data_IF_755732458251
#
_entry.id   IF_755732458251
#
_cell.length_a   1.000
_cell.length_b   1.000
_cell.length_c   1.000
_cell.angle_alpha   90.00
_cell.angle_beta   90.00
_cell.angle_gamma   90.00
#
_symmetry.space_group_name_H-M   'P 1'
#
loop_
_entity.id
_entity.type
_entity.pdbx_description
1 polymer ?
#
# COMPACT_ATOMS: atom_id res chain seq x y z
N UNK A 1 -19.37 32.62 -9.67
CA UNK A 1 -18.57 31.80 -10.40
C UNK A 1 -17.03 31.92 -9.57
N UNK A 2 -16.70 30.50 -9.40
CA UNK A 2 -15.47 30.39 -8.65
C UNK A 2 -13.95 31.39 -10.05
N UNK A 3 -13.12 32.04 -9.59
CA UNK A 3 -12.34 32.17 -10.52
C UNK A 3 -11.12 32.27 -9.62
N UNK A 4 -9.88 32.19 -11.04
CA UNK A 4 -8.72 31.89 -10.73
C UNK A 4 -8.21 33.55 -10.23
N UNK A 5 -7.59 33.06 -8.79
CA UNK A 5 -6.16 34.44 -8.48
C UNK A 5 -5.69 34.71 -9.60
N UNK A 6 -4.54 35.69 -9.36
CA UNK A 6 -3.69 36.38 -10.19
C UNK A 6 -2.92 35.77 -10.78
N UNK A 7 -2.35 34.64 -9.96
CA UNK A 7 -1.27 33.45 -10.40
C UNK A 7 -1.83 32.12 -11.16
N UNK A 8 -2.86 32.43 -11.79
CA UNK A 8 -3.81 31.65 -11.98
C UNK A 8 -3.45 29.70 -11.03
N UNK A 9 -3.74 29.52 -10.30
CA UNK A 9 -2.83 28.40 -9.75
C UNK A 9 -3.81 28.03 -8.51
N UNK A 10 -4.53 29.51 -7.55
CA UNK A 10 -5.38 29.18 -6.47
C UNK A 10 -6.86 29.53 -6.99
N UNK A 11 -7.53 28.75 -6.56
CA UNK A 11 -9.30 28.96 -6.70
C UNK A 11 -9.74 29.62 -5.79
N UNK A 12 -10.59 30.79 -5.84
CA UNK A 12 -10.94 31.38 -5.15
C UNK A 12 -12.61 31.80 -5.27
N UNK A 13 -13.43 31.25 -4.12
CA UNK A 13 -14.53 30.73 -4.28
C UNK A 13 -14.92 29.59 -4.70
N UNK A 14 -14.21 28.79 -4.56
CA UNK A 14 -14.64 27.46 -5.06
C UNK A 14 -15.65 26.76 -3.77
N UNK A 15 -16.53 26.77 -4.49
CA UNK A 15 -17.46 25.38 -3.44
C UNK A 15 -18.03 24.42 -4.51
N UNK A 16 -17.70 23.05 -4.09
CA UNK A 16 -18.03 21.66 -4.62
C UNK A 16 -19.48 21.41 -5.00
N UNK A 17 -20.21 22.11 -3.78
CA UNK A 17 -21.84 21.56 -3.30
C UNK A 17 -22.85 22.79 -4.50
N UNK A 18 -21.77 23.97 -5.07
CA UNK A 18 -22.71 24.96 -5.70
C UNK A 18 -22.28 24.86 -7.05
N UNK A 19 -22.91 24.08 -8.31
CA UNK A 19 -22.64 24.08 -9.67
C UNK A 19 -22.13 25.09 -9.99
N UNK A 20 -22.50 26.26 -9.96
CA UNK A 20 -21.38 27.35 -10.87
C UNK A 20 -20.51 28.11 -10.06
N UNK A 21 -20.04 27.42 -8.98
CA UNK A 21 -18.89 27.39 -8.27
C UNK A 21 -17.63 26.39 -8.44
N UNK A 22 -18.28 24.96 -9.47
CA UNK A 22 -17.78 23.83 -9.55
C UNK A 22 -17.61 23.82 -10.95
N UNK A 23 -16.47 23.01 -11.07
CA UNK A 23 -15.63 22.53 -12.70
C UNK A 23 -15.51 20.91 -12.44
N UNK A 24 -16.23 20.45 -13.06
CA UNK A 24 -15.80 18.87 -13.22
C UNK A 24 -14.57 18.27 -13.79
N UNK A 25 -14.51 19.59 -14.55
CA UNK A 25 -12.68 19.18 -15.55
C UNK A 25 -11.49 19.35 -14.69
N UNK A 26 -11.62 20.57 -13.87
CA UNK A 26 -10.35 20.87 -12.79
C UNK A 26 -10.59 19.55 -11.29
N UNK A 27 -11.66 19.11 -11.19
CA UNK A 27 -11.76 18.15 -9.89
C UNK A 27 -11.41 16.85 -10.98
N UNK A 28 -11.93 15.96 -11.93
CA UNK A 28 -11.28 14.88 -12.22
C UNK A 28 -10.06 15.03 -12.58
N UNK A 29 -9.61 16.38 -13.46
CA UNK A 29 -8.17 16.57 -13.78
C UNK A 29 -7.10 16.26 -12.16
N UNK A 30 -7.62 17.10 -11.29
CA UNK A 30 -7.17 16.59 -9.51
C UNK A 30 -6.94 15.00 -9.28
N UNK A 31 -7.91 14.14 -10.19
CA UNK A 31 -8.71 12.98 -9.45
C UNK A 31 -7.33 12.21 -10.14
N UNK A 32 -7.24 12.43 -11.52
CA UNK A 32 -6.10 11.39 -12.24
C UNK A 32 -4.76 11.49 -12.25
N UNK A 33 -4.33 13.02 -12.02
CA UNK A 33 -3.26 13.30 -11.72
C UNK A 33 -2.47 12.99 -10.42
N UNK A 34 -3.24 12.99 -9.40
CA UNK A 34 -2.76 12.72 -8.29
C UNK A 34 -3.26 11.22 -7.79
N UNK A 35 -4.05 10.47 -8.75
CA UNK A 35 -4.07 9.01 -8.48
C UNK A 35 -2.81 8.53 -9.73
N UNK A 36 -2.24 8.89 -10.60
CA UNK A 36 -0.99 8.74 -11.44
C UNK A 36 -0.28 8.63 -9.81
N UNK A 37 0.75 9.75 -9.84
CA UNK A 37 1.47 10.38 -8.68
C UNK A 37 0.89 8.95 -7.78
N UNK A 38 0.27 8.43 -7.32
CA UNK A 38 0.06 7.96 -6.11
C UNK A 38 0.03 6.37 -6.53
N UNK A 39 0.20 5.86 -7.60
CA UNK A 39 0.14 4.37 -8.49
C UNK A 39 2.29 4.43 -8.25
N UNK A 40 2.39 5.54 -8.62
CA UNK A 40 4.22 5.96 -7.88
C UNK A 40 4.25 5.79 -7.16
N UNK A 41 3.79 6.40 -6.00
CA UNK A 41 4.10 5.99 -4.58
C UNK A 41 4.60 4.85 -4.08
N UNK A 42 3.13 4.02 -4.34
CA UNK A 42 3.05 2.57 -3.91
C UNK A 42 4.15 1.84 -4.54
N UNK A 43 4.71 1.92 -6.26
CA UNK A 43 5.65 1.21 -6.84
C UNK A 43 7.29 1.72 -5.63
N UNK A 44 7.16 3.26 -5.20
CA UNK A 44 8.45 3.14 -4.59
C UNK A 44 8.42 2.52 -3.37
N UNK A 45 7.40 3.01 -2.81
CA UNK A 45 6.82 1.91 -1.09
C UNK A 45 7.43 0.41 -1.31
N UNK A 46 7.09 -0.20 -2.70
CA UNK A 46 7.45 -1.89 -2.45
C UNK A 46 9.00 -1.78 -3.55
N UNK A 47 9.62 -1.00 -3.61
CA UNK A 47 11.17 -1.18 -4.59
C UNK A 47 11.54 -2.28 -3.88
N UNK A 48 11.85 -2.06 -2.18
CA UNK A 48 12.87 -3.43 -1.43
C UNK A 48 12.06 -4.42 -1.27
N UNK A 49 10.79 -4.96 -1.33
CA UNK A 49 9.70 -5.95 -1.63
C UNK A 49 10.00 -6.69 -2.65
N UNK A 50 10.13 -5.84 -4.06
CA UNK A 50 10.21 -6.36 -5.43
C UNK A 50 11.70 -6.80 -6.03
N UNK A 51 12.85 -6.12 -5.09
CA UNK A 51 14.23 -6.49 -5.46
C UNK A 51 14.83 -7.56 -4.32
N UNK A 52 14.60 -7.25 -2.82
CA UNK A 52 14.74 -8.13 -1.94
C UNK A 52 14.92 -9.88 -2.57
N UNK A 53 13.87 -10.79 -3.02
CA UNK A 53 14.26 -11.81 -3.52
C UNK A 53 15.59 -12.38 -4.27
N UNK A 54 15.79 -11.20 -4.94
CA UNK A 54 16.97 -11.31 -6.01
C UNK A 54 18.42 -10.76 -5.43
N UNK A 55 18.31 -10.39 -3.99
CA UNK A 55 19.33 -9.94 -3.65
C UNK A 55 20.71 -10.92 -3.44
N UNK A 56 20.01 -11.71 -2.18
CA UNK A 56 21.07 -13.20 -2.06
C UNK A 56 21.45 -13.99 -3.72
N UNK A 57 20.78 -14.14 -4.86
CA UNK A 57 21.52 -14.50 -5.85
C UNK A 57 22.25 -14.14 -6.56
N UNK A 58 22.68 -12.52 -6.26
CA UNK A 58 23.62 -11.70 -7.07
C UNK A 58 24.91 -11.88 -6.37
N UNK A 59 24.69 -12.25 -5.54
CA UNK A 59 25.86 -12.33 -4.38
C UNK A 59 26.07 -11.65 -2.91
N UNK A 60 25.02 -10.82 -2.83
CA UNK A 60 25.04 -10.33 -1.08
C UNK A 60 24.75 -11.24 -0.22
N UNK A 61 25.19 -11.13 0.77
CA UNK A 61 25.57 -11.96 2.12
C UNK A 61 24.47 -11.55 3.18
N UNK A 62 23.44 -11.49 2.87
CA UNK A 62 21.99 -11.38 3.87
C UNK A 62 21.27 -12.79 4.36
N UNK A 63 20.80 -12.80 5.35
CA UNK A 63 20.08 -13.72 5.93
C UNK A 63 18.76 -13.41 5.81
N UNK A 64 17.92 -14.45 6.15
CA UNK A 64 16.32 -14.57 5.43
C UNK A 64 15.86 -13.65 6.36
N UNK A 65 15.86 -13.19 7.52
CA UNK A 65 15.84 -12.48 8.51
C UNK A 65 15.76 -10.70 7.97
N UNK A 66 17.00 -11.03 7.03
CA UNK A 66 17.76 -9.25 6.83
C UNK A 66 16.54 -8.81 5.68
N UNK A 67 16.36 -10.03 4.39
CA UNK A 67 15.64 -9.70 3.54
C UNK A 67 13.86 -9.51 4.17
N UNK A 68 13.66 -10.00 5.08
CA UNK A 68 12.27 -9.50 5.48
C UNK A 68 12.30 -8.21 6.33
N UNK A 69 13.28 -8.06 6.98
CA UNK A 69 13.51 -6.59 6.92
C UNK A 69 13.21 -5.39 6.29
N UNK A 70 14.04 -5.65 5.32
CA UNK A 70 14.44 -4.78 3.91
C UNK A 70 12.57 -4.49 3.54
N UNK A 71 11.76 -5.67 3.51
CA UNK A 71 10.61 -5.58 2.59
C UNK A 71 10.20 -4.96 3.48
N UNK A 72 9.83 -4.86 5.24
CA UNK A 72 9.49 -4.46 5.98
C UNK A 72 9.56 -2.97 6.36
N UNK A 73 10.71 -2.26 6.41
CA UNK A 73 10.96 -1.32 5.96
C UNK A 73 10.40 0.00 6.07
N UNK A 74 10.25 0.19 4.53
CA UNK A 74 8.94 1.25 4.04
C UNK A 74 7.42 1.42 4.66
N UNK A 75 7.03 0.07 5.86
CA UNK A 75 6.00 0.19 6.76
C UNK A 75 6.02 0.80 7.41
N UNK A 76 7.41 1.00 8.63
CA UNK A 76 7.15 1.87 9.26
C UNK A 76 7.45 3.73 8.99
N UNK A 77 8.28 4.00 7.64
CA UNK A 77 8.85 4.91 7.61
C UNK A 77 6.69 5.52 7.17
N UNK A 78 6.61 4.81 6.22
CA UNK A 78 5.12 5.42 5.82
C UNK A 78 4.15 5.69 6.79
N UNK A 79 3.88 4.36 7.93
CA UNK A 79 2.93 5.32 8.93
C UNK A 79 3.39 6.18 9.64
N UNK A 80 4.87 6.71 10.25
CA UNK A 80 5.47 7.83 10.26
C UNK A 80 5.20 8.78 9.54
N UNK A 81 5.20 8.94 8.65
CA UNK A 81 5.10 9.97 7.45
C UNK A 81 3.87 10.34 7.03
N UNK A 82 2.92 9.56 6.95
CA UNK A 82 1.38 9.65 6.95
C UNK A 82 0.89 10.39 8.04
N UNK A 83 1.48 10.38 9.13
CA UNK A 83 1.25 11.60 10.45
C UNK A 83 1.39 13.09 9.87
N UNK A 84 2.40 12.86 9.66
CA UNK A 84 2.93 14.33 8.87
C UNK A 84 1.79 14.98 7.77
N UNK A 85 1.97 13.89 6.50
CA UNK A 85 1.18 14.27 5.10
C UNK A 85 -0.28 14.50 5.72
N UNK A 86 -0.75 14.01 6.45
CA UNK A 86 -2.49 14.12 7.46
C UNK A 86 -2.44 16.13 7.24
N UNK A 87 -1.57 16.89 7.42
CA UNK A 87 -1.61 18.24 8.19
C UNK A 87 -1.14 19.03 6.69
N UNK A 88 -0.28 18.24 5.61
CA UNK A 88 0.03 18.84 4.67
C UNK A 88 -0.86 19.66 3.80
N UNK A 89 -1.87 18.92 3.24
CA UNK A 89 -3.17 19.86 2.50
C UNK A 89 -3.11 21.13 2.31
N UNK A 90 -3.80 21.43 3.51
CA UNK A 90 -4.39 23.09 3.79
C UNK A 90 -2.94 23.62 4.14
N UNK A 91 -1.43 23.52 4.02
CA UNK A 91 -0.50 24.24 4.43
C UNK A 91 0.27 24.24 3.50
N UNK A 92 0.29 23.76 2.39
CA UNK A 92 1.16 23.23 0.88
C UNK A 92 0.26 23.70 0.25
N UNK A 93 -0.95 23.16 0.28
CA UNK A 93 -1.67 22.79 -1.22
C UNK A 93 -1.56 21.76 -2.23
N UNK A 94 -2.35 21.53 -2.98
CA UNK A 94 -3.13 20.17 -3.49
C UNK A 94 -1.47 19.97 -4.47
N UNK A 95 -1.74 21.16 -5.38
CA UNK A 95 -0.78 21.34 -6.11
C UNK A 95 0.90 21.11 -5.59
N UNK A 96 1.14 21.92 -4.99
CA UNK A 96 2.81 21.60 -4.42
C UNK A 96 2.82 20.46 -3.91
N UNK A 97 2.11 19.94 -3.12
CA UNK A 97 1.87 18.43 -2.28
C UNK A 97 2.39 17.43 -2.93
N UNK A 98 1.50 17.38 -3.94
CA UNK A 98 1.62 16.60 -5.18
C UNK A 98 2.77 16.46 -6.24
N UNK A 99 3.72 17.83 -6.77
CA UNK A 99 4.49 17.56 -7.59
C UNK A 99 5.64 17.42 -6.48
N UNK A 100 5.96 18.33 -5.15
CA UNK A 100 6.92 17.40 -4.83
C UNK A 100 7.27 16.34 -3.96
N UNK A 101 5.92 15.84 -3.62
CA UNK A 101 6.40 14.61 -3.06
C UNK A 101 6.27 13.43 -4.29
N UNK A 102 5.92 13.91 -6.13
CA UNK A 102 6.36 13.17 -6.85
C UNK A 102 8.13 13.19 -6.96
N UNK A 103 8.27 14.07 -6.91
CA UNK A 103 9.70 14.41 -6.89
C UNK A 103 11.14 13.52 -5.88
N UNK A 104 10.45 14.03 -4.80
CA UNK A 104 11.02 12.99 -3.73
C UNK A 104 10.98 11.76 -3.58
N UNK A 105 9.67 10.78 -4.96
CA UNK A 105 9.82 9.38 -4.93
C UNK A 105 11.31 9.07 -5.97
N UNK A 106 12.06 9.76 -6.28
CA UNK A 106 13.39 9.84 -6.99
C UNK A 106 14.47 9.51 -6.14
N UNK A 107 14.13 9.39 -5.18
CA UNK A 107 15.57 9.80 -3.97
C UNK A 107 15.67 8.65 -3.82
N UNK A 108 15.21 7.89 -3.12
CA UNK A 108 15.16 6.72 -2.23
C UNK A 108 15.56 5.90 -3.87
N UNK A 109 14.71 5.61 -5.00
CA UNK A 109 15.27 4.88 -6.00
C UNK A 109 16.40 5.11 -6.39
N UNK A 110 17.31 6.51 -6.46
CA UNK A 110 18.16 6.59 -6.86
C UNK A 110 19.14 5.76 -5.99
N UNK A 111 19.30 6.05 -5.16
CA UNK A 111 19.53 5.21 -3.96
C UNK A 111 19.91 4.00 -4.18
N UNK A 112 18.77 3.20 -4.33
CA UNK A 112 18.27 1.88 -5.16
C UNK A 112 19.38 1.76 -5.92
N UNK A 113 18.93 2.24 -7.45
CA UNK A 113 20.01 2.25 -8.34
C UNK A 113 21.33 1.63 -8.13
N UNK A 114 22.35 2.28 -7.10
CA UNK A 114 23.50 2.65 -7.07
C UNK A 114 23.86 1.51 -6.39
N UNK A 115 23.17 1.35 -4.82
CA UNK A 115 23.15 0.44 -3.79
C UNK A 115 23.27 -1.21 -4.62
N UNK A 116 22.33 -1.18 -5.51
CA UNK A 116 22.55 -2.38 -5.83
C UNK A 116 23.43 -3.09 -6.82
N UNK A 117 24.45 -1.88 -7.37
CA UNK A 117 25.45 -2.35 -8.25
C UNK A 117 27.09 -2.95 -7.16
N UNK A 118 26.72 -3.02 -6.02
CA UNK A 118 28.07 -3.72 -5.09
C UNK A 118 27.44 -4.22 -4.23
N UNK A 119 27.96 -5.53 -4.67
CA UNK A 119 27.67 -6.46 -3.24
C UNK A 119 28.29 -6.24 -1.96
N UNK A 120 29.10 -5.47 -2.49
CA UNK A 120 29.77 -4.46 -0.25
C UNK A 120 29.16 -3.66 -0.17
N UNK A 121 27.85 -3.10 -0.59
CA UNK A 121 26.50 -1.82 0.25
C UNK A 121 26.37 -2.88 0.98
N UNK A 122 26.64 -2.30 3.05
CA UNK A 122 26.42 -2.70 3.76
C UNK A 122 24.70 -2.80 4.04
N UNK A 123 24.28 -3.56 4.96
CA UNK A 123 23.07 -3.87 5.07
C UNK A 123 22.42 -2.64 5.56
N UNK A 124 23.30 -1.77 6.27
CA UNK A 124 22.28 -0.64 7.46
C UNK A 124 22.17 0.30 6.11
N UNK A 125 22.84 0.50 4.99
CA UNK A 125 22.63 1.37 3.71
C UNK A 125 21.44 1.17 3.40
N UNK A 126 21.38 -0.17 3.13
CA UNK A 126 20.16 -1.11 2.50
C UNK A 126 18.93 -0.70 3.15
N UNK A 127 18.43 -1.16 4.73
CA UNK A 127 17.86 -0.85 5.41
C UNK A 127 17.25 0.71 5.34
N UNK A 128 18.09 1.86 5.43
CA UNK A 128 18.16 3.48 4.87
C UNK A 128 17.45 3.69 3.80
N UNK A 129 18.03 3.08 2.81
CA UNK A 129 17.26 3.06 1.78
C UNK A 129 15.76 2.80 1.92
N UNK A 130 15.77 1.72 2.18
CA UNK A 130 14.01 0.83 2.25
C UNK A 130 13.58 1.33 3.47
N UNK A 131 13.88 2.49 4.19
CA UNK A 131 13.21 3.43 5.11
C UNK A 131 12.67 4.28 4.30
N UNK A 132 13.88 5.42 3.84
CA UNK A 132 13.45 6.29 2.69
C UNK A 132 12.12 5.92 1.39
N UNK A 133 12.19 4.46 1.19
CA UNK A 133 11.06 4.29 0.16
C UNK A 133 9.55 4.35 0.74
N UNK A 134 9.47 4.70 1.95
CA UNK A 134 7.84 4.53 2.70
C UNK A 134 7.41 5.96 2.65
N UNK A 135 8.46 7.32 2.06
CA UNK A 135 7.91 8.14 1.79
C UNK A 135 6.74 8.03 0.37
N UNK A 136 6.79 7.25 -0.20
CA UNK A 136 5.44 6.58 -1.26
C UNK A 136 4.50 6.54 -1.09
N UNK A 137 4.37 5.88 0.32
CA UNK A 137 2.98 5.78 0.67
C UNK A 137 2.39 6.37 1.60
N UNK A 138 3.38 7.36 2.07
CA UNK A 138 2.94 8.35 3.21
C UNK A 138 2.31 9.47 2.44
N UNK A 139 2.52 9.82 1.48
CA UNK A 139 1.45 10.43 0.36
C UNK A 139 -0.13 10.42 0.55
N UNK A 140 -0.27 9.23 0.72
CA UNK A 140 -1.42 9.02 0.67
C UNK A 140 -2.30 9.74 2.04
N UNK A 141 -2.29 9.78 3.19
CA UNK A 141 -2.49 10.54 3.71
C UNK A 141 -2.97 12.33 3.18
N UNK A 142 -1.84 12.55 2.62
CA UNK A 142 -2.46 14.15 2.04
C UNK A 142 -2.89 13.91 0.68
N UNK A 143 -2.77 12.92 -0.20
CA UNK A 143 -3.74 13.45 -1.45
C UNK A 143 -4.80 13.08 -1.31
N UNK A 144 -5.02 11.81 -0.73
CA UNK A 144 -6.91 11.51 -0.14
C UNK A 144 -7.35 12.82 0.19
N UNK A 145 -7.00 13.30 1.53
CA UNK A 145 -7.99 15.05 1.58
C UNK A 145 -7.81 15.86 0.51
N UNK A 146 -7.02 16.33 0.13
CA UNK A 146 -7.00 17.10 -0.92
C UNK A 146 -7.57 17.15 -2.26
N UNK A 147 -7.37 15.72 -2.88
CA UNK A 147 -8.59 15.68 -3.48
C UNK A 147 -9.97 15.52 -3.36
N UNK A 148 -10.41 15.34 -2.33
CA UNK A 148 -11.41 15.49 -1.53
C UNK A 148 -12.12 16.44 -1.48
N UNK A 149 -11.23 17.89 -1.61
CA UNK A 149 -11.67 19.11 -1.84
C UNK A 149 -12.26 20.14 -2.97
N UNK A 150 -12.27 19.07 -3.68
CA UNK A 150 -12.40 19.19 -5.01
C UNK A 150 -13.99 18.27 -5.74
N UNK A 151 -14.26 17.67 -4.54
CA UNK A 151 -15.80 16.95 -5.55
C UNK A 151 -16.63 17.19 -4.06
N UNK A 152 -18.35 17.48 -4.93
CA UNK A 152 -19.35 17.43 -3.87
C UNK A 152 -19.47 16.32 -2.83
N UNK A 153 -20.20 16.33 -1.68
CA UNK A 153 -20.19 15.23 -1.33
C UNK A 153 -20.64 14.04 -1.60
N UNK A 154 -21.88 13.87 -2.92
CA UNK A 154 -22.24 13.34 -3.34
C UNK A 154 -21.34 11.90 -4.35
N UNK A 155 -20.15 12.43 -4.54
CA UNK A 155 -19.20 12.16 -5.14
C UNK A 155 -17.91 12.15 -5.07
N UNK A 156 -17.94 12.58 -3.55
CA UNK A 156 -16.81 12.36 -2.63
C UNK A 156 -16.16 10.72 -2.65
N UNK A 157 -16.79 10.74 -2.14
CA UNK A 157 -16.78 8.96 -2.05
C UNK A 157 -16.27 8.07 -2.99
N UNK A 158 -17.03 7.97 -4.42
CA UNK A 158 -16.64 7.65 -5.68
C UNK A 158 -15.06 7.66 -5.68
N UNK A 159 -15.02 9.19 -5.92
CA UNK A 159 -14.11 10.00 -6.54
C UNK A 159 -12.11 9.04 -5.48
N UNK A 160 -12.63 9.38 -4.15
CA UNK A 160 -11.64 8.73 -3.35
C UNK A 160 -11.90 7.15 -3.03
N UNK A 161 -12.61 6.69 -3.15
CA UNK A 161 -12.78 5.03 -3.95
C UNK A 161 -11.77 4.97 -5.02
N UNK A 162 -12.14 5.64 -6.17
CA UNK A 162 -11.39 5.33 -7.49
C UNK A 162 -9.80 5.76 -7.28
N UNK A 163 -9.69 6.63 -6.66
CA UNK A 163 -8.40 6.99 -5.96
C UNK A 163 -7.25 5.62 -5.03
N UNK A 164 -7.85 5.52 -4.16
CA UNK A 164 -7.17 4.66 -3.49
C UNK A 164 -7.39 3.08 -4.01
N UNK A 165 -7.95 2.69 -4.96
CA UNK A 165 -8.14 1.37 -5.30
C UNK A 165 -7.36 1.49 -6.41
N UNK A 166 -7.58 2.11 -7.33
CA UNK A 166 -6.13 2.52 -8.38
C UNK A 166 -4.38 2.81 -7.93
N UNK A 167 -4.57 3.47 -6.91
CA UNK A 167 -3.75 3.92 -6.46
C UNK A 167 -2.83 2.80 -5.83
N UNK A 168 -3.32 1.92 -5.08
CA UNK A 168 -3.49 0.54 -4.31
C UNK A 168 -2.43 -0.14 -5.57
N UNK A 169 -2.97 -0.11 -6.80
CA UNK A 169 -2.41 -1.18 -7.98
C UNK A 169 -1.05 -0.74 -7.76
N UNK A 170 -0.37 0.04 -7.91
CA UNK A 170 1.36 0.50 -7.49
C UNK A 170 1.85 -0.88 -6.90
N UNK A 171 1.53 -1.45 -5.90
CA UNK A 171 1.79 -2.19 -5.09
C UNK A 171 2.35 -4.08 -6.34
N UNK A 172 0.95 -3.70 -7.38
CA UNK A 172 1.34 -5.14 -8.21
C UNK A 172 1.72 -4.87 -9.30
N UNK A 173 1.94 -3.44 -10.08
CA UNK A 173 2.33 -2.95 -11.19
C UNK A 173 4.35 -3.02 -10.50
N UNK A 174 4.81 -2.50 -9.56
CA UNK A 174 6.34 -2.84 -9.63
C UNK A 174 6.37 -4.58 -9.66
N UNK A 175 5.72 -5.24 -8.53
CA UNK A 175 6.18 -6.84 -8.55
C UNK A 175 5.96 -7.05 -9.55
N UNK A 176 4.72 -7.42 -10.50
CA UNK A 176 4.81 -8.03 -11.59
C UNK A 176 5.80 -7.38 -12.90
N UNK A 177 6.20 -6.01 -13.00
CA UNK A 177 6.84 -5.53 -13.82
C UNK A 177 8.61 -5.87 -13.69
N UNK A 178 8.96 -6.12 -12.11
CA UNK A 178 10.04 -6.29 -11.66
C UNK A 178 11.05 -7.47 -12.39
N UNK A 179 10.17 -8.60 -12.30
CA UNK A 179 10.80 -9.62 -13.32
C UNK A 179 11.11 -9.57 -14.50
N UNK A 180 10.22 -8.89 -14.94
CA UNK A 180 10.76 -8.32 -16.82
C UNK A 180 11.80 -7.72 -16.80
N UNK A 181 11.88 -6.13 -15.91
CA UNK A 181 12.77 -5.80 -15.88
C UNK A 181 14.05 -5.97 -15.73
N UNK A 182 14.32 -6.68 -14.44
CA UNK A 182 15.49 -7.69 -14.17
C UNK A 182 15.85 -8.44 -15.76
N UNK A 183 15.18 -8.65 -16.39
CA UNK A 183 15.69 -9.80 -17.61
C UNK A 183 16.80 -9.13 -18.81
N UNK A 184 16.78 -7.99 -19.44
CA UNK A 184 17.23 -7.08 -20.45
C UNK A 184 17.59 -5.90 -19.61
N UNK A 185 18.62 -5.62 -20.23
CA UNK A 185 19.71 -4.25 -20.40
C UNK A 185 18.55 -3.39 -20.87
N UNK A 186 18.13 -2.26 -20.01
CA UNK A 186 17.03 -1.05 -20.25
C UNK A 186 17.50 -0.08 -21.83
N UNK A 187 17.03 0.41 -22.42
CA UNK A 187 17.28 1.50 -23.36
C UNK A 187 18.87 1.42 -23.91
N UNK A 188 19.67 -0.21 -24.03
CA UNK A 188 20.65 0.78 -24.04
C UNK A 188 21.82 0.89 -23.68
N UNK A 189 21.84 1.29 -21.90
CA UNK A 189 22.29 1.75 -21.24
C UNK A 189 23.59 0.02 -21.22
N UNK A 190 23.88 0.15 -21.91
CA UNK A 190 25.60 -1.37 -21.73
C UNK A 190 26.45 -0.93 -20.99
N UNK A 191 26.47 0.78 -20.59
CA UNK A 191 27.46 1.08 -19.56
C UNK A 191 27.49 0.96 -18.22
N UNK A 192 25.89 -0.23 -17.86
CA UNK A 192 26.07 -0.76 -16.55
C UNK A 192 25.79 -2.68 -16.80
N UNK A 193 26.75 -2.89 -16.28
CA UNK A 193 27.44 -4.12 -16.16
C UNK A 193 25.83 -4.80 -15.52
N UNK A 194 25.24 -6.45 -16.39
CA UNK A 194 24.28 -7.04 -15.65
C UNK A 194 25.17 -7.30 -14.38
N UNK A 195 24.55 -8.03 -13.15
CA UNK A 195 24.39 -8.77 -12.36
C UNK A 195 24.82 -10.41 -12.35
N UNK A 196 25.44 -11.33 -11.81
CA UNK A 196 25.26 -12.59 -12.21
C UNK A 196 24.29 -12.88 -11.23
N UNK A 197 23.50 -14.28 -11.44
CA UNK A 197 22.11 -14.62 -10.72
C UNK A 197 22.65 -16.33 -11.30
N UNK A 198 23.25 -17.14 -10.37
CA UNK A 198 24.07 -18.49 -11.24
C UNK A 198 24.36 -18.32 -12.34
N UNK A 199 24.34 -18.91 -13.46
CA UNK A 199 24.28 -19.28 -14.74
C UNK A 199 23.64 -17.91 -15.51
N UNK A 200 22.97 -17.02 -14.83
CA UNK A 200 21.91 -15.79 -15.67
C UNK A 200 22.60 -14.22 -15.73
N UNK A 201 22.47 -13.93 -16.41
CA UNK A 201 22.54 -12.04 -16.23
C UNK A 201 21.31 -11.93 -15.58
N UNK A 202 21.25 -10.74 -14.71
CA UNK A 202 20.40 -10.09 -14.31
C UNK A 202 20.82 -8.22 -14.19
N UNK A 203 19.24 -7.72 -14.36
CA UNK A 203 19.62 -6.23 -14.26
C UNK A 203 19.09 -5.43 -13.07
N UNK A 204 19.19 -5.88 -11.85
CA UNK A 204 18.08 -5.46 -10.67
C UNK A 204 17.90 -3.95 -10.03
N UNK A 205 18.83 -3.18 -10.70
CA UNK A 205 18.80 -1.73 -10.95
C UNK A 205 17.86 -1.38 -11.90
N UNK A 206 17.14 -1.74 -12.57
CA UNK A 206 17.01 -1.44 -13.69
C UNK A 206 15.03 -1.40 -13.23
N UNK A 207 15.59 -1.98 -12.04
CA UNK A 207 13.80 -1.61 -11.17
C UNK A 207 13.82 -0.65 -10.23
N UNK A 208 14.54 0.21 -10.05
CA UNK A 208 14.47 1.17 -9.21
C UNK A 208 14.90 2.45 -10.54
N UNK A 209 15.40 2.08 -11.70
CA UNK A 209 15.72 3.51 -12.19
C UNK A 209 14.50 3.48 -13.66
N UNK A 210 13.79 2.64 -13.78
CA UNK A 210 12.54 2.54 -14.77
C UNK A 210 11.71 3.76 -14.25
N UNK A 211 11.61 3.71 -12.95
CA UNK A 211 10.20 4.63 -12.34
C UNK A 211 10.29 6.33 -12.05
N UNK A 212 12.12 6.50 -12.14
CA UNK A 212 12.19 7.61 -11.80
C UNK A 212 11.44 8.75 -13.21
N UNK A 213 12.02 8.10 -14.12
CA UNK A 213 11.42 9.04 -15.14
C UNK A 213 9.31 9.72 -14.98
N UNK A 214 9.21 8.52 -15.15
CA UNK A 214 7.40 8.51 -14.83
C UNK A 214 7.35 10.00 -13.59
N UNK A 215 7.66 9.28 -12.62
CA UNK A 215 7.68 10.29 -10.86
C UNK A 215 8.32 11.53 -11.54
N UNK A 216 9.34 12.13 -12.67
CA UNK A 216 8.94 13.08 -12.98
C UNK A 216 7.93 13.87 -13.96
N UNK A 217 7.60 13.34 -14.77
CA UNK A 217 5.84 13.58 -15.59
C UNK A 217 5.38 13.78 -14.47
N UNK A 218 5.13 12.68 -13.78
CA UNK A 218 4.19 13.06 -12.62
C UNK A 218 4.18 14.52 -11.79
N UNK A 219 5.57 14.92 -11.06
CA UNK A 219 5.76 16.18 -10.81
C UNK A 219 5.12 17.31 -11.76
N UNK A 220 5.62 17.16 -13.15
CA UNK A 220 5.54 18.45 -14.06
C UNK A 220 3.89 18.63 -14.42
N UNK A 221 3.03 17.32 -14.15
CA UNK A 221 1.82 17.17 -14.91
C UNK A 221 1.45 18.06 -13.32
N UNK A 222 1.95 18.05 -12.36
CA UNK A 222 0.90 18.46 -10.99
C UNK A 222 1.67 20.11 -11.24
N UNK A 223 2.24 20.43 -11.36
CA UNK A 223 3.01 21.88 -11.15
C UNK A 223 2.37 22.64 -12.23
N UNK A 224 1.54 21.53 -13.60
CA UNK A 224 1.09 22.36 -14.83
C UNK A 224 -0.19 22.28 -14.28
N UNK A 225 -1.17 21.34 -13.95
CA UNK A 225 -2.36 21.20 -14.20
C UNK A 225 -3.46 21.20 -13.26
N UNK A 226 -2.73 20.69 -11.51
CA UNK A 226 -3.45 21.26 -10.49
C UNK A 226 -3.12 22.36 -9.80
N UNK A 227 -4.52 22.68 -9.26
CA UNK A 227 -5.14 23.97 -8.83
C UNK A 227 -4.77 24.03 -6.92
N UNK A 228 -4.56 24.97 -6.26
CA UNK A 228 -5.00 24.66 -4.59
C UNK A 228 -6.08 25.39 -4.98
N UNK A 229 -6.96 25.24 -3.62
CA UNK A 229 -8.06 25.42 -2.80
C UNK A 229 -7.53 25.93 -1.25
N UNK A 230 -7.94 27.21 -1.20
CA UNK A 230 -7.69 27.62 -0.06
C UNK A 230 -8.25 26.98 1.18
N UNK A 231 -8.15 26.35 2.29
CA UNK A 231 -8.97 25.06 3.26
C UNK A 231 -8.26 26.01 4.27
N UNK A 232 -9.19 26.39 5.50
CA UNK A 232 -8.73 26.50 6.60
C UNK A 232 -8.53 25.55 7.69
N UNK A 233 -7.44 25.11 8.06
CA UNK A 233 -7.06 23.49 8.53
C UNK A 233 -7.10 24.36 11.10
N UNK A 234 -7.70 23.87 11.36
CA UNK A 234 -7.55 23.77 12.89
C UNK A 234 -7.07 22.61 13.19
N UNK A 235 -5.71 22.42 13.24
CA UNK A 235 -4.72 21.29 13.86
C UNK A 235 -5.10 20.94 15.48
N UNK A 236 -5.76 21.89 16.01
CA UNK A 236 -6.11 21.64 17.49
C UNK A 236 -7.27 20.76 17.61
N UNK A 237 -8.39 21.11 16.51
CA UNK A 237 -9.44 20.15 16.26
C UNK A 237 -9.46 18.75 15.73
N UNK A 238 -8.13 18.55 15.28
CA UNK A 238 -7.93 17.06 15.19
C UNK A 238 -7.32 16.24 15.85
N UNK A 239 -6.58 16.56 16.93
CA UNK A 239 -6.40 15.45 18.22
C UNK A 239 -7.79 15.55 18.74
N UNK A 240 -9.00 15.84 18.74
CA UNK A 240 -9.83 15.10 19.92
C UNK A 240 -10.56 13.95 19.67
N UNK A 241 -9.89 13.67 18.36
CA UNK A 241 -10.80 12.01 17.69
C UNK A 241 -10.13 11.00 19.04
N UNK A 242 -8.55 11.19 19.34
CA UNK A 242 -8.22 9.90 20.56
C UNK A 242 -9.24 9.87 21.35
N UNK A 243 -10.33 10.95 21.76
CA UNK A 243 -11.10 10.33 22.61
C UNK A 243 -12.39 9.86 22.72
N UNK A 244 -12.49 9.43 21.38
CA UNK A 244 -13.43 8.62 20.81
C UNK A 244 -13.38 7.47 20.42
N UNK A 245 -13.62 6.62 21.17
CA UNK A 245 -13.56 4.89 21.40
C UNK A 245 -13.78 4.48 20.02
N UNK A 246 -14.65 4.98 19.21
CA UNK A 246 -14.85 4.61 17.93
C UNK A 246 -13.03 4.86 17.16
N UNK A 247 -12.82 5.86 17.29
CA UNK A 247 -11.11 5.73 16.84
C UNK A 247 -10.42 4.36 16.92
N UNK A 248 -10.00 4.18 17.94
CA UNK A 248 -9.20 2.78 18.31
C UNK A 248 -10.40 1.58 17.78
N UNK A 249 -11.44 1.34 17.73
CA UNK A 249 -11.87 0.13 17.26
C UNK A 249 -11.75 0.17 15.75
N UNK A 250 -12.02 1.12 15.31
CA UNK A 250 -11.58 1.64 13.29
C UNK A 250 -10.35 0.97 13.04
N UNK A 251 -9.58 1.59 14.15
CA UNK A 251 -8.45 1.23 14.15
C UNK A 251 -7.65 0.19 13.97
N UNK A 252 -8.58 -1.05 14.87
CA UNK A 252 -7.82 -2.37 15.20
C UNK A 252 -8.61 -3.05 13.87
N UNK A 253 -9.71 -2.63 13.61
CA UNK A 253 -10.52 -3.29 12.15
C UNK A 253 -10.16 -2.90 11.08
N UNK A 254 -9.21 -1.89 10.42
CA UNK A 254 -8.67 -1.51 9.41
C UNK A 254 -7.17 -2.18 9.69
N UNK A 255 -6.22 -2.04 10.76
CA UNK A 255 -5.16 -3.13 10.91
C UNK A 255 -5.10 -4.28 10.49
N UNK A 256 -6.51 -4.81 10.70
CA UNK A 256 -6.75 -6.63 10.46
C UNK A 256 -7.21 -6.56 8.66
N UNK A 257 -7.58 -5.36 8.07
CA UNK A 257 -8.33 -5.43 6.71
C UNK A 257 -7.03 -4.81 5.62
N UNK A 258 -6.32 -3.81 6.13
CA UNK A 258 -5.36 -2.87 5.71
C UNK A 258 -4.01 -3.38 5.97
N UNK A 259 -3.78 -3.59 7.58
CA UNK A 259 -2.59 -3.88 8.10
C UNK A 259 -1.87 -5.21 7.62
N UNK A 260 -2.95 -5.96 7.60
CA UNK A 260 -2.52 -7.97 6.97
C UNK A 260 -2.65 -7.21 5.76
N UNK A 261 -3.14 -6.52 4.95
CA UNK A 261 -3.06 -6.73 3.76
C UNK A 261 -1.60 -6.41 2.67
N UNK A 262 -1.50 -4.78 3.30
CA UNK A 262 -0.49 -4.31 3.13
C UNK A 262 0.96 -5.18 3.58
N UNK A 263 0.79 -5.70 4.65
CA UNK A 263 1.87 -6.26 5.19
C UNK A 263 2.43 -7.97 4.68
N UNK A 264 1.75 -8.71 4.32
CA UNK A 264 1.35 -10.00 3.60
C UNK A 264 2.03 -9.09 2.12
N UNK A 265 1.36 -8.25 1.10
CA UNK A 265 1.91 -7.68 -0.09
C UNK A 265 3.38 -7.42 -0.20
N UNK A 266 3.73 -7.10 0.99
CA UNK A 266 5.32 -6.61 1.10
C UNK A 266 6.23 -7.58 1.19
N UNK A 267 5.72 -8.94 1.79
CA UNK A 267 6.25 -10.05 2.14
C UNK A 267 6.20 -11.44 1.10
N UNK A 268 5.20 -11.18 0.07
CA UNK A 268 4.32 -12.44 -0.31
C UNK A 268 5.40 -12.81 -1.31
N UNK A 269 6.43 -12.38 -1.89
CA UNK A 269 7.53 -12.67 -2.71
C UNK A 269 8.62 -13.43 -2.08
N UNK A 270 8.70 -13.21 -0.70
CA UNK A 270 9.46 -13.81 -0.50
C UNK A 270 8.85 -14.70 0.31
N UNK A 271 7.78 -14.99 1.10
CA UNK A 271 6.97 -15.98 1.44
C UNK A 271 7.03 -16.79 0.46
N UNK A 272 6.59 -16.84 -0.45
CA UNK A 272 6.73 -18.02 -2.01
C UNK A 272 8.42 -18.60 -2.14
N UNK A 273 9.21 -17.46 -1.89
CA UNK A 273 10.86 -18.05 -2.33
C UNK A 273 10.90 -18.78 -1.21
N UNK A 274 10.99 -18.90 -0.17
CA UNK A 274 11.27 -18.96 0.99
C UNK A 274 10.81 -20.81 1.54
N UNK A 275 9.40 -20.62 1.00
CA UNK A 275 8.79 -22.06 0.99
C UNK A 275 8.60 -22.88 0.39
N UNK A 276 8.39 -22.38 -1.23
CA UNK A 276 8.35 -23.33 -2.56
C UNK A 276 9.44 -23.32 -3.40
N UNK A 277 10.07 -21.94 -3.28
CA UNK A 277 11.02 -21.54 -4.20
C UNK A 277 12.26 -22.29 -4.28
N UNK A 278 13.67 -22.23 -5.53
CA UNK A 278 14.49 -23.00 -5.64
C UNK A 278 15.73 -22.80 -4.21
N UNK A 279 15.24 -21.81 -3.33
CA UNK A 279 16.15 -21.85 -1.82
C UNK A 279 15.23 -22.64 -0.50
N UNK A 280 14.06 -23.15 -0.98
CA UNK A 280 13.21 -23.70 0.26
C UNK A 280 14.07 -25.11 0.10
N UNK A 281 13.62 -25.70 1.90
CA UNK A 281 13.39 -27.37 1.83
C UNK A 281 13.14 -28.04 0.53
N UNK A 282 12.12 -27.62 -0.14
CA UNK A 282 12.03 -28.75 -1.50
C UNK A 282 12.97 -29.09 -2.04
N UNK A 283 14.03 -27.84 -2.43
CA UNK A 283 15.04 -27.97 -3.22
C UNK A 283 16.21 -28.87 -2.80
N UNK A 284 16.05 -29.44 -1.76
CA UNK A 284 17.08 -30.89 -1.27
C UNK A 284 16.30 -32.00 -1.94
N UNK A 285 15.50 -32.08 -2.64
CA UNK A 285 14.45 -33.05 -3.01
C UNK A 285 14.14 -33.21 -4.30
N UNK A 286 13.91 -32.05 -5.24
CA UNK A 286 13.54 -31.79 -6.14
C UNK A 286 14.25 -30.47 -6.77
N UNK A 287 13.63 -30.84 -8.32
CA UNK A 287 14.78 -30.42 -9.10
C UNK A 287 13.79 -28.30 -8.85
N UNK A 288 14.96 -27.63 -8.69
CA UNK A 288 14.68 -26.39 -8.67
C UNK A 288 14.26 -25.60 -9.71
N UNK A 289 14.50 -26.18 -11.14
CA UNK A 289 13.97 -25.15 -12.13
C UNK A 289 12.05 -25.53 -12.13
N UNK A 290 11.89 -26.61 -11.48
CA UNK A 290 10.86 -26.84 -11.38
C UNK A 290 9.55 -26.27 -10.13
N UNK A 291 10.76 -25.69 -9.64
CA UNK A 291 9.57 -24.81 -8.20
C UNK A 291 9.93 -23.27 -8.72
N UNK A 292 8.75 -23.28 -8.21
CA UNK A 292 7.46 -21.50 -8.06
C UNK A 292 8.60 -20.09 -7.79
N UNK A 293 8.81 -19.95 -8.77
CA UNK A 293 9.43 -18.37 -8.49
C UNK A 293 8.81 -17.41 -7.64
N UNK A 294 8.86 -16.97 -6.75
CA UNK A 294 8.17 -16.29 -6.15
C UNK A 294 8.11 -14.81 -6.70
N UNK A 295 8.87 -14.14 -7.54
CA UNK A 295 8.80 -13.15 -8.21
C UNK A 295 7.46 -12.85 -9.54
N UNK A 296 7.12 -14.43 -9.98
CA UNK A 296 6.21 -14.15 -10.57
C UNK A 296 4.77 -14.50 -10.36
N UNK A 297 4.50 -14.71 -9.15
CA UNK A 297 3.07 -14.63 -8.15
C UNK A 297 3.10 -13.67 -7.27
N UNK A 298 3.59 -12.63 -6.63
CA UNK A 298 4.04 -12.06 -5.96
C UNK A 298 2.97 -10.57 -6.38
N UNK A 299 2.68 -10.13 -7.66
CA UNK A 299 2.07 -9.12 -8.01
C UNK A 299 0.54 -9.79 -7.79
N UNK A 300 -0.04 -10.83 -7.65
CA UNK A 300 -1.36 -11.46 -7.72
C UNK A 300 -2.23 -10.81 -6.48
N UNK A 301 -1.40 -10.94 -5.29
CA UNK A 301 -2.20 -10.57 -3.92
C UNK A 301 -2.33 -8.98 -3.84
N UNK A 302 -1.56 -7.99 -4.21
CA UNK A 302 -2.21 -7.07 -4.09
C UNK A 302 -2.77 -6.33 -5.21
N UNK A 303 -2.83 -7.03 -6.12
CA UNK A 303 -3.87 -6.65 -7.43
C UNK A 303 -5.25 -7.38 -7.06
N UNK A 304 -5.70 -8.33 -6.42
CA UNK A 304 -6.77 -9.12 -6.20
C UNK A 304 -7.24 -8.34 -5.57
N UNK A 305 -6.58 -7.54 -4.32
CA UNK A 305 -7.29 -6.87 -3.17
C UNK A 305 -7.36 -5.27 -3.78
N UNK A 306 -6.74 -4.68 -4.51
CA UNK A 306 -7.06 -3.18 -4.79
C UNK A 306 -8.19 -3.30 -5.65
N UNK A 307 -8.41 -4.36 -6.57
CA UNK A 307 -9.63 -4.70 -7.73
C UNK A 307 -10.80 -4.72 -6.48
N UNK A 308 -10.78 -5.53 -6.08
CA UNK A 308 -11.96 -6.44 -4.96
C UNK A 308 -12.28 -4.64 -4.08
N UNK A 309 -11.54 -4.37 -3.83
CA UNK A 309 -11.64 -3.17 -2.79
C UNK A 309 -12.48 -1.57 -3.76
N UNK A 310 -11.87 -1.66 -5.13
CA UNK A 310 -12.50 -0.90 -6.23
C UNK A 310 -13.98 -1.27 -6.26
N UNK A 311 -14.22 -2.73 -6.75
CA UNK A 311 -15.76 -3.12 -6.99
C UNK A 311 -16.49 -3.37 -5.77
N UNK A 312 -16.00 -3.28 -4.71
CA UNK A 312 -17.05 -3.24 -3.54
C UNK A 312 -17.49 -2.33 -2.60
N UNK A 313 -17.36 -0.94 -3.44
CA UNK A 313 -17.55 0.23 -2.78
C UNK A 313 -18.97 0.50 -3.19
N UNK A 314 -19.53 -0.24 -4.17
CA UNK A 314 -20.97 0.18 -4.30
C UNK A 314 -21.96 -1.22 -4.19
N UNK A 315 -21.11 -1.95 -3.10
CA UNK A 315 -21.99 -3.03 -2.32
C UNK A 315 -21.69 -2.91 -1.05
N UNK A 316 -20.84 -1.84 -0.65
CA UNK A 316 -20.50 -0.69 0.90
C UNK A 316 -21.51 0.02 0.71
N UNK A 317 -21.53 0.35 0.01
CA UNK A 317 -22.63 2.36 -0.12
C UNK A 317 -24.49 1.61 -0.44
N UNK A 318 -24.62 -0.13 -0.33
CA UNK A 318 -25.88 -0.46 -0.80
C UNK A 318 -25.84 -1.10 0.45
N UNK A 319 -25.56 -2.07 1.27
CA UNK A 319 -25.73 -2.67 2.09
C UNK A 319 -24.84 -2.39 3.77
N UNK A 320 -23.94 -1.52 3.77
CA UNK A 320 -23.49 -0.88 4.54
C UNK A 320 -21.55 -1.66 5.07
N UNK A 321 -20.94 -0.63 5.78
CA UNK A 321 -19.47 -1.34 6.00
C UNK A 321 -19.05 -1.80 6.87
N UNK A 322 -20.16 -2.25 7.64
CA UNK A 322 -19.61 -3.09 8.75
C UNK A 322 -19.89 -4.77 8.57
N UNK A 323 -21.31 -4.92 7.64
CA UNK A 323 -21.11 -6.05 7.91
C UNK A 323 -20.19 -7.29 6.67
N UNK A 324 -19.54 -6.16 5.75
CA UNK A 324 -18.74 -6.29 4.84
C UNK A 324 -17.35 -6.43 5.81
N UNK A 325 -17.08 -6.13 6.43
CA UNK A 325 -15.85 -5.84 7.18
C UNK A 325 -16.05 -6.71 8.25
N UNK A 326 -16.93 -7.09 8.72
CA UNK A 326 -17.07 -8.74 9.43
C UNK A 326 -16.73 -9.73 8.89
N UNK A 327 -17.76 -9.79 7.17
CA UNK A 327 -17.32 -11.22 6.52
C UNK A 327 -15.98 -11.06 5.71
N UNK A 328 -15.43 -9.86 5.66
CA UNK A 328 -13.59 -9.80 5.38
C UNK A 328 -12.85 -10.27 6.48
N UNK A 329 -12.94 -9.68 7.42
CA UNK A 329 -12.38 -10.53 9.26
C UNK A 329 -12.58 -11.93 8.91
N UNK A 330 -13.98 -12.27 9.12
CA UNK A 330 -13.89 -13.98 9.58
C UNK A 330 -12.99 -14.64 7.87
N UNK A 331 -13.08 -13.77 6.89
CA UNK A 331 -13.03 -14.84 5.60
C UNK A 331 -11.28 -15.22 5.52
N UNK A 332 -10.58 -13.58 5.86
CA UNK A 332 -9.05 -13.57 6.22
C UNK A 332 -8.56 -14.54 6.96
N UNK A 333 -9.42 -14.27 8.36
CA UNK A 333 -8.88 -15.58 9.48
C UNK A 333 -9.24 -16.84 8.97
N UNK A 334 -10.26 -17.19 8.79
CA UNK A 334 -9.87 -18.59 7.92
C UNK A 334 -9.31 -19.18 6.42
N UNK A 335 -8.93 -17.89 6.04
CA UNK A 335 -8.45 -18.56 4.65
C UNK A 335 -6.75 -18.68 5.32
N UNK A 336 -6.09 -17.44 6.49
CA UNK A 336 -4.81 -17.55 6.86
C UNK A 336 -4.90 -19.04 7.86
N UNK A 337 -5.96 -19.24 8.28
CA UNK A 337 -6.15 -21.01 9.17
C UNK A 337 -5.97 -22.15 7.75
N UNK A 338 -6.06 -22.06 6.88
CA UNK A 338 -6.12 -22.97 6.00
C UNK A 338 -4.34 -22.90 5.46
N UNK A 339 -4.45 -21.21 4.99
CA UNK A 339 -2.32 -21.38 4.55
C UNK A 339 -1.36 -22.06 5.64
N UNK A 340 -2.08 -22.50 6.68
CA UNK A 340 -0.96 -23.09 8.02
C UNK A 340 -0.43 -24.36 7.28
N UNK A 341 -1.85 -25.11 6.96
CA UNK A 341 -1.40 -26.46 6.30
C UNK A 341 -0.18 -26.48 5.31
N UNK A 342 0.07 -24.94 4.78
CA UNK A 342 0.88 -25.39 3.41
C UNK A 342 2.40 -24.52 3.71
N UNK A 343 2.84 -24.16 4.95
CA UNK A 343 3.67 -23.38 5.44
C UNK A 343 4.96 -24.42 5.12
N UNK A 344 4.85 -26.02 5.72
CA UNK A 344 5.59 -26.74 5.67
C UNK A 344 5.52 -27.81 4.44
N UNK A 345 5.68 -27.65 3.54
CA UNK A 345 5.55 -28.37 2.15
C UNK A 345 6.28 -29.56 2.19
N UNK A 346 6.08 -30.30 2.07
CA UNK A 346 6.53 -31.58 1.82
C UNK A 346 6.78 -32.11 -0.21
N UNK A 347 5.96 -31.10 -0.41
CA UNK A 347 5.57 -31.83 -2.40
C UNK A 347 5.41 -30.22 -2.95
N UNK A 348 5.75 -30.26 -4.10
CA UNK A 348 5.51 -29.37 -4.85
C UNK A 348 4.15 -28.53 -5.64
N UNK A 349 3.90 -29.93 -5.43
CA UNK A 349 2.22 -30.13 -5.62
C UNK A 349 1.19 -29.56 -4.50
N UNK A 350 1.87 -29.06 -3.72
CA UNK A 350 1.23 -28.29 -2.53
C UNK A 350 0.74 -26.74 -3.03
N UNK A 351 2.02 -26.47 -3.61
CA UNK A 351 1.92 -24.91 -3.80
C UNK A 351 0.57 -24.20 -4.87
N UNK A 352 -0.54 -24.86 -5.00
CA UNK A 352 -1.58 -24.42 -5.50
C UNK A 352 -2.41 -24.34 -4.60
N UNK A 353 -2.68 -25.01 -3.34
CA UNK A 353 -3.34 -24.86 -2.34
C UNK A 353 -3.00 -23.99 -1.07
N UNK A 354 -1.16 -23.29 -1.02
CA UNK A 354 -0.95 -22.53 -0.73
C UNK A 354 -1.53 -20.63 -1.32
N UNK A 355 -1.14 -21.20 -2.81
CA UNK A 355 -1.22 -20.04 -3.64
C UNK A 355 -3.03 -19.30 -3.53
N UNK A 356 -3.91 -20.27 -3.94
CA UNK A 356 -5.07 -20.07 -3.73
C UNK A 356 -5.61 -19.38 -2.40
N UNK A 357 -5.30 -20.09 -0.93
CA UNK A 357 -5.63 -19.83 0.05
C UNK A 357 -4.78 -18.39 0.43
N UNK A 358 -3.96 -18.05 0.14
CA UNK A 358 -3.69 -16.81 -0.05
C UNK A 358 -3.94 -15.76 -0.95
N UNK A 359 -4.37 -16.23 -1.92
CA UNK A 359 -5.36 -15.28 -3.00
C UNK A 359 -6.46 -14.78 -2.68
N UNK A 360 -7.24 -15.97 -1.64
CA UNK A 360 -8.65 -15.89 -0.83
C UNK A 360 -8.14 -14.68 0.13
N UNK A 361 -7.35 -14.67 0.95
CA UNK A 361 -7.03 -13.49 2.18
C UNK A 361 -7.14 -12.12 1.44
N UNK A 362 -5.95 -12.30 0.26
CA UNK A 362 -6.07 -10.50 -0.37
C UNK A 362 -7.36 -10.18 -1.19
N UNK A 363 -8.45 -11.23 -1.50
CA UNK A 363 -9.67 -10.73 -1.82
C UNK A 363 -10.78 -10.78 -0.71
N UNK A 364 -10.45 -11.36 0.65
CA UNK A 364 -11.28 -10.78 1.55
C UNK A 364 -10.37 -9.47 2.21
N UNK A 365 -9.20 -9.16 2.09
CA UNK A 365 -8.87 -7.63 2.53
C UNK A 365 -9.11 -6.80 1.94
N UNK A 366 -9.55 -6.85 0.15
CA UNK A 366 -9.61 -6.01 -0.44
C UNK A 366 -11.23 -5.60 -0.02
N UNK A 367 -12.18 -6.55 0.27
CA UNK A 367 -13.68 -6.32 0.79
C UNK A 367 -13.60 -5.88 2.24
N UNK A 368 -12.87 -6.28 2.67
CA UNK A 368 -12.75 -4.91 4.27
C UNK A 368 -12.50 -3.92 4.50
N UNK A 369 -11.20 -3.72 3.69
CA UNK A 369 -10.68 -2.05 2.87
C UNK A 369 -11.95 -1.66 2.48
N UNK A 370 -12.77 -1.87 1.71
CA UNK A 370 -13.64 -0.64 1.16
C UNK A 370 -15.08 -1.12 1.73
N UNK A 371 -15.19 -1.72 3.07
CA UNK A 371 -16.34 -1.36 4.02
C UNK A 371 -15.55 -0.63 5.23
N UNK A 372 -14.46 -1.11 6.10
CA UNK A 372 -14.36 0.21 7.22
C UNK A 372 -13.56 1.52 6.70
N UNK A 373 -13.78 1.80 4.88
CA UNK A 373 -13.55 2.79 4.85
C UNK A 373 -15.27 3.73 4.54
N UNK A 374 -15.58 2.74 4.12
CA UNK A 374 -17.23 3.32 3.95
C UNK A 374 -18.00 3.30 5.26
N UNK A 375 -17.68 2.71 6.36
CA UNK A 375 -18.11 2.60 7.94
C UNK A 375 -17.45 3.95 8.68
N UNK A 376 -16.07 4.46 8.59
CA UNK A 376 -15.88 5.73 9.51
C UNK A 376 -16.43 6.58 9.26
N UNK A 377 -16.89 7.13 8.23
CA UNK A 377 -17.27 8.81 7.96
C UNK A 377 -18.83 8.51 8.57
N UNK A 378 -19.37 6.84 8.49
CA UNK A 378 -20.55 6.56 9.17
C UNK A 378 -21.16 6.79 10.69
N UNK A 379 -20.11 6.50 11.47
CA UNK A 379 -19.98 6.16 12.88
C UNK A 379 -19.08 7.45 13.29
N UNK A 380 -18.01 8.16 12.56
CA UNK A 380 -17.45 9.45 13.05
C UNK A 380 -18.71 10.71 13.67
N UNK A 381 -18.39 11.38 14.09
CA UNK A 381 -18.72 13.01 13.93
C UNK A 381 -18.02 13.52 12.73
N UNK A 382 -18.71 14.23 12.08
CA UNK A 382 -18.65 14.74 10.62
C UNK A 382 -17.06 15.43 10.73
N UNK A 383 -17.18 15.89 12.01
CA UNK A 383 -15.66 17.12 12.42
C UNK A 383 -14.70 16.10 12.80
N UNK A 384 -14.68 14.90 12.94
CA UNK A 384 -13.71 13.86 14.03
C UNK A 384 -13.74 13.15 12.59
N UNK A 385 -14.43 12.87 11.26
CA UNK A 385 -14.00 11.85 10.48
C UNK A 385 -12.87 11.48 9.86
N UNK A 386 -12.17 13.01 9.40
CA UNK A 386 -11.03 13.21 8.51
C UNK A 386 -9.83 12.69 9.12
N UNK A 387 -9.43 13.52 10.42
CA UNK A 387 -8.74 12.92 11.71
C UNK A 387 -9.03 11.31 11.66
N UNK A 388 -9.89 10.88 12.50
CA UNK A 388 -9.77 9.31 12.15
C UNK A 388 -9.31 8.46 11.05
N UNK A 389 -9.80 8.82 9.94
CA UNK A 389 -9.55 8.50 8.64
C UNK A 389 -8.06 8.25 8.64
N UNK A 390 -7.79 9.74 9.06
CA UNK A 390 -6.33 9.92 8.72
C UNK A 390 -5.03 9.21 9.53
N UNK A 391 -5.85 9.00 10.73
CA UNK A 391 -4.61 8.45 11.80
C UNK A 391 -4.77 6.83 11.58
N UNK A 392 -5.80 6.38 11.25
CA UNK A 392 -6.14 4.75 11.38
C UNK A 392 -5.30 4.18 10.22
N UNK A 393 -5.32 4.82 9.00
CA UNK A 393 -4.82 4.69 7.80
C UNK A 393 -3.12 4.79 8.06
N UNK A 394 -2.65 5.70 8.79
CA UNK A 394 -1.06 5.86 9.52
C UNK A 394 -0.99 4.56 9.77
N UNK A 395 -1.98 4.17 11.06
CA UNK A 395 -1.18 3.36 11.73
C UNK A 395 -1.52 1.38 11.38
N UNK A 396 -2.72 1.64 10.50
CA UNK A 396 -2.63 0.16 9.67
C UNK A 396 -1.37 0.18 8.13
N UNK A 397 -0.71 1.53 8.20
CA UNK A 397 0.19 1.67 6.86
C UNK A 397 1.94 1.38 7.81
N UNK A 398 1.73 0.47 9.05
CA UNK A 398 2.62 0.26 9.76
C UNK A 398 2.81 -1.67 9.43
N UNK A 399 1.53 -2.20 8.83
CA UNK A 399 1.53 -3.47 8.72
C UNK A 399 2.66 -4.45 7.98
N UNK A 400 3.02 -3.71 6.67
CA UNK A 400 4.72 -4.14 6.39
C UNK A 400 5.91 -4.47 7.38
N UNK A 401 5.88 -3.60 8.29
CA UNK A 401 6.87 -3.44 9.23
C UNK A 401 6.48 -4.72 10.49
N UNK A 402 5.03 -4.42 10.37
CA UNK A 402 4.63 -5.20 11.72
C UNK A 402 4.68 -7.14 11.18
N UNK A 403 4.42 -7.14 9.81
CA UNK A 403 4.07 -8.49 9.68
C UNK A 403 5.50 -8.93 9.12
N UNK A 404 6.50 -8.48 8.52
CA UNK A 404 8.13 -8.32 8.04
C UNK A 404 8.78 -8.59 9.62
N UNK A 405 8.63 -7.89 10.33
CA UNK A 405 9.38 -7.93 11.95
C UNK A 405 9.05 -9.34 12.38
N UNK A 406 7.97 -9.59 12.52
CA UNK A 406 7.31 -10.32 13.10
C UNK A 406 7.49 -12.03 12.54
N UNK A 407 7.38 -12.22 11.61
CA UNK A 407 8.24 -13.47 10.36
C UNK A 407 9.35 -13.43 10.81
N UNK A 408 9.85 -12.52 10.66
CA UNK A 408 11.66 -12.32 10.87
C UNK A 408 12.03 -12.66 12.37
N UNK A 409 11.28 -12.74 13.53
CA UNK A 409 11.51 -12.88 15.09
C UNK A 409 10.95 -13.58 15.59
N UNK A 410 10.14 -14.05 14.95
CA UNK A 410 8.89 -15.55 15.66
C UNK A 410 8.87 -16.72 14.60
N UNK A 411 9.00 -16.34 13.44
CA UNK A 411 9.00 -17.73 12.18
C UNK A 411 7.32 -17.46 11.81
N UNK A 412 7.39 -17.71 10.32
CA UNK A 412 6.35 -17.81 9.76
C UNK A 412 4.91 -18.18 10.22
N UNK A 413 5.11 -19.25 10.77
CA UNK A 413 3.72 -20.16 11.32
C UNK A 413 3.36 -19.62 12.68
N UNK A 414 4.17 -18.86 13.78
CA UNK A 414 4.06 -18.19 15.08
C UNK A 414 2.90 -17.07 14.30
N UNK A 415 3.44 -16.28 13.31
CA UNK A 415 2.82 -15.16 12.82
C UNK A 415 1.93 -15.49 12.07
N UNK A 416 1.62 -16.41 11.67
CA UNK A 416 -0.01 -16.66 10.52
C UNK A 416 -1.42 -17.21 11.68
N UNK A 417 -0.56 -17.91 12.32
CA UNK A 417 -1.46 -18.47 14.09
C UNK A 417 -1.91 -16.97 15.04
N UNK A 418 -1.13 -15.91 14.84
CA UNK A 418 -1.19 -14.82 15.42
C UNK A 418 -2.45 -13.89 14.59
N UNK A 419 -1.94 -13.79 13.35
CA UNK A 419 -2.65 -13.19 12.53
C UNK A 419 -4.51 -13.81 12.47
N UNK A 420 -4.62 -14.92 12.49
CA UNK A 420 -5.90 -16.03 12.95
C UNK A 420 -6.56 -15.54 14.13
N UNK A 421 -5.84 -15.41 15.49
CA UNK A 421 -6.20 -14.70 16.17
C UNK A 421 -6.66 -13.28 16.15
N UNK A 422 -5.67 -12.86 15.80
CA UNK A 422 -6.01 -11.43 16.03
C UNK A 422 -7.94 -10.95 15.11
N UNK A 423 -7.62 -11.73 14.17
CA UNK A 423 -9.03 -11.65 13.32
C UNK A 423 -10.45 -11.92 14.04
N UNK A 424 -10.06 -12.84 15.09
CA UNK A 424 -11.51 -13.96 15.49
C UNK A 424 -11.34 -12.73 16.90
N UNK A 425 -10.72 -12.10 17.18
CA UNK A 425 -10.79 -10.72 17.94
C UNK A 425 -11.34 -9.83 17.78
N UNK A 426 -10.93 -9.21 16.16
CA UNK A 426 -11.70 -8.61 15.79
C UNK A 426 -12.80 -8.44 14.91
N UNK A 427 -13.15 -9.83 14.97
CA UNK A 427 -14.36 -10.28 14.15
C UNK A 427 -15.37 -10.15 15.46
N UNK A 428 -14.98 -10.33 16.47
CA UNK A 428 -15.94 -10.45 18.12
C UNK A 428 -16.40 -8.94 18.15
N UNK A 429 -15.55 -8.39 18.05
CA UNK A 429 -15.62 -6.61 18.08
C UNK A 429 -16.49 -5.91 17.44
N UNK A 430 -16.43 -6.17 15.92
CA UNK A 430 -16.72 -5.99 14.99
C UNK A 430 -18.52 -6.37 14.80
N UNK A 431 -18.44 -7.39 15.00
CA UNK A 431 -20.21 -8.04 15.44
C UNK A 431 -20.91 -7.75 16.86
N UNK A 432 -20.20 -7.32 17.47
CA UNK A 432 -21.00 -6.96 18.85
C UNK A 432 -21.01 -4.98 18.77
N UNK A 433 -20.21 -4.24 18.33
CA UNK A 433 -20.53 -3.31 18.18
C UNK A 433 -21.03 -2.53 17.11
N UNK A 434 -20.99 -3.08 16.07
CA UNK A 434 -21.14 -2.44 14.81
C UNK A 434 -22.06 -3.38 13.77
N UNK A 435 -21.79 -4.90 13.66
CA UNK A 435 -22.51 -5.53 12.52
C UNK A 435 -23.62 -6.35 12.62
N UNK A 436 -24.10 -6.76 14.28
CA UNK A 436 -25.22 -7.22 14.51
C UNK A 436 -26.35 -6.53 14.43
N UNK A 437 -28.01 -6.91 14.80
CA UNK A 437 -28.96 -6.20 13.83
C UNK A 437 -29.50 -5.69 16.14
N UNK A 438 -29.73 -4.44 15.71
CA UNK A 438 -29.61 -3.84 16.64
C UNK A 438 -27.98 -3.44 17.90
N UNK A 439 -27.06 -3.38 16.79
CA UNK A 439 -25.76 -2.22 17.03
C UNK A 439 -25.67 -1.13 17.88
N UNK A 440 -24.93 -0.74 18.66
CA UNK A 440 -25.12 0.65 18.96
C UNK A 440 -24.61 1.45 18.12
N UNK A 441 -23.80 0.86 17.08
CA UNK A 441 -23.71 1.72 15.93
C UNK A 441 -23.25 1.08 14.00
N UNK A 442 -24.53 0.68 13.87
CA UNK A 442 -24.78 0.08 12.86
C UNK A 442 -24.17 0.92 11.59
N UNK A 443 -23.58 0.76 10.97
CA UNK A 443 -22.63 0.94 9.48
C UNK A 443 -23.35 1.15 8.12
#
# INVERSE_FOLDING_TARGET
MSTLDTSGRVLTGWNPEEPENWSAKIAWTTLIVSTYSMILAFCVRLLPSAIAPKLTEIGFKLTESQLYWLAAMPGLSCGLIRLIYMFLPPIVGTRKLVAWSSLLYALPMLGWFFAVQSTETSFGTLLALAFACGIGGGSFSGYMPSTGYFFPKRLTGTALGIQAGIGNMGMSIIQLLSPWLMGFGLLGITWIAPQHAGSGQVWVHNVAVFFIPWTIVAALLAFALLKDVPVKANIRQQIDIFTNPDTWYMTLMYVATFGLFSGFAAQFGLLIKNTYGPQSALAEHFDKSLLPLGATYAFLGPLIGSVVRMLWGPLCDRFGGAIWTFISIIGMGATLAVTTFYLHPTDPAQFPGFLWSMLAMFFFSGLGNAGTFKQMPMIMPKRQAGGAIGFTAAIASLGPFIVGVAIASLGTTAWFWISVTYCAVCAVICWLRYARPGAPFPG
#
